data_IF_502395477304
#
_entry.id   IF_502395477304
#
_cell.length_a   1.000
_cell.length_b   1.000
_cell.length_c   1.000
_cell.angle_alpha   90.00
_cell.angle_beta   90.00
_cell.angle_gamma   90.00
#
_symmetry.space_group_name_H-M   'P 1'
#
loop_
_entity.id
_entity.type
_entity.pdbx_description
1 polymer ?
#
# COMPACT_ATOMS: atom_id res chain seq x y z
N UNK A 1 9.21 -12.68 -20.85
CA UNK A 1 9.52 -10.99 -19.91
C UNK A 1 8.92 -10.19 -19.83
N UNK A 2 7.77 -10.18 -18.76
CA UNK A 2 6.99 -9.41 -18.61
C UNK A 2 6.15 -8.85 -16.78
N UNK A 3 6.58 -9.68 -16.01
CA UNK A 3 6.62 -9.19 -14.53
C UNK A 3 6.78 -7.82 -13.66
N UNK A 4 7.42 -7.19 -14.70
CA UNK A 4 7.51 -5.94 -14.03
C UNK A 4 6.12 -4.74 -14.63
N UNK A 5 5.61 -5.07 -15.19
CA UNK A 5 4.83 -4.06 -15.69
C UNK A 5 3.21 -4.55 -14.84
N UNK A 6 2.97 -5.87 -14.74
CA UNK A 6 2.16 -5.96 -13.99
C UNK A 6 1.97 -5.49 -12.73
N UNK A 7 2.99 -5.24 -11.97
CA UNK A 7 3.00 -4.55 -10.93
C UNK A 7 2.84 -3.17 -10.24
N UNK A 8 3.51 -2.75 -11.21
CA UNK A 8 3.66 -1.32 -11.73
C UNK A 8 1.79 -0.60 -11.68
N UNK A 9 0.92 -1.46 -12.94
CA UNK A 9 -0.58 -1.17 -13.19
C UNK A 9 -1.07 -1.58 -11.81
N UNK A 10 -0.70 -2.09 -11.34
CA UNK A 10 -1.50 -2.60 -9.65
C UNK A 10 -1.22 -1.92 -8.64
N UNK A 11 0.02 -1.12 -8.61
CA UNK A 11 0.34 -0.22 -7.55
C UNK A 11 -0.19 1.14 -7.79
N UNK A 12 -0.59 1.72 -9.03
CA UNK A 12 -1.32 2.75 -9.33
C UNK A 12 -2.18 2.94 -9.54
N UNK A 13 -3.29 1.50 -9.68
CA UNK A 13 -4.74 1.14 -9.29
C UNK A 13 -4.68 1.24 -7.71
N UNK A 14 -3.85 0.97 -7.43
CA UNK A 14 -4.29 0.89 -5.80
C UNK A 14 -3.99 2.09 -5.23
N UNK A 15 -2.95 2.77 -5.47
CA UNK A 15 -2.75 4.68 -5.02
C UNK A 15 -3.52 5.44 -5.45
N UNK A 16 -4.30 5.27 -6.94
CA UNK A 16 -5.27 5.94 -7.15
C UNK A 16 -6.86 6.04 -6.65
N UNK A 17 -6.83 4.41 -6.07
CA UNK A 17 -8.52 4.29 -5.24
C UNK A 17 -8.15 4.68 -3.88
N UNK A 18 -6.25 4.96 -3.25
CA UNK A 18 -6.35 5.35 -2.42
C UNK A 18 -6.57 6.78 -1.68
N UNK A 19 -7.26 6.90 -0.98
CA UNK A 19 -7.37 8.13 -0.14
C UNK A 19 -6.41 8.62 0.23
N UNK A 20 -6.02 9.74 0.41
CA UNK A 20 -4.59 10.24 1.29
C UNK A 20 -5.09 10.42 2.86
N UNK A 21 -4.19 10.19 3.52
CA UNK A 21 -4.89 10.10 5.30
C UNK A 21 -4.80 8.99 5.60
N UNK A 22 -5.70 8.02 5.14
CA UNK A 22 -6.34 6.76 5.50
C UNK A 22 -5.43 5.62 5.50
N UNK A 23 -5.58 5.42 6.81
CA UNK A 23 -4.46 3.55 6.61
C UNK A 23 -5.65 2.87 5.90
N UNK A 24 -5.08 1.58 5.65
CA UNK A 24 -5.78 0.50 5.26
C UNK A 24 -5.35 -0.85 5.89
N UNK A 25 -6.18 -1.44 5.68
CA UNK A 25 -5.39 -2.62 7.18
C UNK A 25 -5.05 -3.93 6.01
N UNK A 26 -4.40 -4.68 6.55
CA UNK A 26 -4.26 -5.65 5.54
C UNK A 26 -4.54 -6.79 5.17
N UNK A 27 -5.69 -6.69 6.16
CA UNK A 27 -6.87 -7.62 5.48
C UNK A 27 -7.61 -7.15 4.55
N UNK A 28 -7.93 -6.16 4.84
CA UNK A 28 -8.86 -5.28 3.22
C UNK A 28 -8.15 -5.36 2.06
N UNK A 29 -6.85 -5.01 2.05
CA UNK A 29 -6.23 -5.04 0.69
C UNK A 29 -5.93 -6.68 0.15
N UNK A 30 -5.92 -7.61 1.55
CA UNK A 30 -5.70 -9.07 0.96
C UNK A 30 -7.24 -9.42 0.35
N UNK A 31 -8.21 -8.89 0.68
CA UNK A 31 -9.37 -9.01 0.67
C UNK A 31 -10.32 -8.81 -0.88
N UNK A 32 -8.84 -7.66 -1.14
CA UNK A 32 -8.73 -6.67 -2.69
C UNK A 32 -8.41 -7.13 -3.62
N UNK A 33 -7.34 -8.68 -3.01
CA UNK A 33 -6.63 -8.28 -4.00
C UNK A 33 -5.46 -8.61 -3.91
N UNK A 34 -4.58 -7.91 -3.02
CA UNK A 34 -3.31 -7.64 -2.64
C UNK A 34 -2.88 -8.85 -1.53
N UNK A 35 -1.72 -9.41 -2.25
CA UNK A 35 -0.84 -10.71 -1.88
C UNK A 35 -0.19 -10.07 -0.23
N UNK A 36 0.19 -10.57 0.34
CA UNK A 36 1.00 -10.12 1.80
C UNK A 36 2.22 -9.85 0.75
N UNK A 37 2.90 -10.37 0.09
CA UNK A 37 3.96 -10.25 -0.48
C UNK A 37 4.35 -9.25 -1.43
N UNK A 38 3.14 -8.93 -2.33
CA UNK A 38 3.13 -7.67 -2.72
C UNK A 38 2.79 -6.72 -1.78
N UNK A 39 2.22 -6.04 -0.99
CA UNK A 39 2.24 -5.42 0.21
C UNK A 39 3.97 -4.80 0.72
N UNK A 40 4.90 -6.05 0.76
CA UNK A 40 6.28 -6.39 1.28
C UNK A 40 6.87 -5.52 0.00
N UNK A 41 6.85 -6.05 -0.88
CA UNK A 41 7.08 -5.55 -2.12
C UNK A 41 6.92 -3.63 -1.94
N UNK A 42 5.98 -3.49 -1.78
CA UNK A 42 5.37 -2.14 -1.73
C UNK A 42 5.77 -1.53 -0.89
N UNK A 43 6.34 -1.94 0.22
CA UNK A 43 6.80 -1.53 1.48
C UNK A 43 7.97 -0.92 1.25
N UNK A 44 8.83 -2.28 0.64
CA UNK A 44 10.46 -2.07 0.47
C UNK A 44 10.81 -1.25 -0.65
N UNK A 45 9.86 -1.05 -1.44
CA UNK A 45 10.29 0.23 -3.11
C UNK A 45 9.72 0.95 -2.12
N UNK A 46 9.44 1.78 -1.23
CA UNK A 46 8.44 3.12 -0.56
C UNK A 46 7.15 3.52 -1.29
N UNK A 47 6.69 2.55 -1.46
CA UNK A 47 5.05 2.97 -2.07
C UNK A 47 3.93 2.84 -0.92
N UNK A 48 4.38 2.04 0.29
CA UNK A 48 3.99 1.91 1.41
C UNK A 48 4.32 2.33 2.48
N UNK A 49 3.87 2.72 3.76
CA UNK A 49 4.52 2.42 5.03
C UNK A 49 3.68 1.68 6.21
N UNK A 50 4.53 1.12 6.65
CA UNK A 50 3.62 0.40 7.68
C UNK A 50 2.78 1.88 8.91
N UNK A 51 1.69 1.58 9.62
CA UNK A 51 0.97 2.62 10.53
C UNK A 51 0.44 1.53 11.38
N UNK A 52 0.45 1.80 12.01
CA UNK A 52 0.30 0.77 13.82
C UNK A 52 0.54 -1.02 13.46
N UNK A 53 -0.24 -1.68 14.14
CA UNK A 53 -0.16 -3.53 14.02
C UNK A 53 -1.12 -3.29 12.60
N UNK A 54 -0.82 -4.07 11.78
CA UNK A 54 -0.68 -4.82 10.89
C UNK A 54 -1.93 -4.10 9.57
N UNK A 55 -1.87 -2.11 9.11
CA UNK A 55 -2.46 -1.37 8.21
C UNK A 55 -1.34 -0.87 7.66
N UNK A 56 -1.32 -0.07 6.67
CA UNK A 56 -0.26 0.40 6.01
C UNK A 56 -0.95 1.87 5.28
N UNK A 57 -0.03 2.52 5.28
CA UNK A 57 -0.49 4.26 4.95
C UNK A 57 0.10 4.11 3.71
N UNK A 58 -0.31 5.11 2.62
CA UNK A 58 0.53 5.59 1.60
C UNK A 58 2.18 6.14 1.78
N UNK A 59 3.30 5.78 1.16
CA UNK A 59 4.42 6.45 1.48
C UNK A 59 4.15 8.09 0.85
N UNK A 60 4.95 9.14 1.85
CA UNK A 60 4.65 10.46 1.57
C UNK A 60 3.27 11.27 1.61
N UNK A 61 3.12 10.16 2.29
CA UNK A 61 1.06 11.02 2.99
C UNK A 61 1.69 11.16 4.03
N UNK A 62 1.80 12.58 4.23
CA UNK A 62 1.38 13.40 6.11
C UNK A 62 0.69 12.90 6.83
N UNK A 63 0.70 11.69 6.89
CA UNK A 63 -0.12 11.45 8.09
C UNK A 63 0.52 12.20 9.35
N UNK A 64 -0.17 13.23 9.63
CA UNK A 64 0.40 14.08 11.05
C UNK A 64 -0.32 13.24 12.26
N UNK A 65 0.23 12.51 12.81
CA UNK A 65 -0.47 11.86 13.98
C UNK A 65 0.34 12.81 15.08
N UNK A 66 -0.90 13.71 15.86
CA UNK A 66 -1.28 14.91 16.63
C UNK A 66 -1.04 14.18 17.91
N UNK A 67 -0.18 13.59 18.42
CA UNK A 67 0.14 12.99 19.98
C UNK A 67 -0.98 12.52 20.73
#
# INVERSE_FOLDING_TARGET
>A
MTMGTESKTKINRLINQWVVGTPRATSYLAASGFSRDLLVKYKNSGWLEPFGRGAYIRAGDKVGWPG
#
